data_IF_740159315487
#
_entry.id   IF_740159315487
#
_cell.length_a   1.000
_cell.length_b   1.000
_cell.length_c   1.000
_cell.angle_alpha   90.00
_cell.angle_beta   90.00
_cell.angle_gamma   90.00
#
_symmetry.space_group_name_H-M   'P 1'
#
loop_
_entity.id
_entity.type
_entity.pdbx_description
1 polymer ?
#
# COMPACT_ATOMS: atom_id res chain seq x y z
N UNK A 1 0.70 -7.43 0.60
CA UNK A 1 -0.74 -8.51 0.04
C UNK A 1 -1.21 -7.85 -1.35
N UNK A 2 -1.58 -8.93 -2.23
CA UNK A 2 -1.70 -8.63 -3.23
C UNK A 2 -3.08 -7.73 -3.75
N UNK A 3 -3.58 -7.75 -3.02
CA UNK A 3 -5.28 -6.80 -3.44
C UNK A 3 -5.06 -5.09 -2.35
N UNK A 4 -4.20 -4.88 -1.50
CA UNK A 4 -4.23 -3.83 -0.51
C UNK A 4 -2.95 -3.63 0.14
N UNK A 5 -2.61 -2.55 0.83
CA UNK A 5 -1.71 -2.38 0.79
C UNK A 5 -2.03 -1.84 2.47
N UNK A 6 -0.85 -1.98 3.85
CA UNK A 6 -0.57 -1.65 4.86
C UNK A 6 0.16 -0.87 4.86
N UNK A 7 0.31 0.25 5.88
CA UNK A 7 1.39 1.17 5.87
C UNK A 7 1.20 2.34 7.30
N UNK A 8 2.39 2.25 7.89
CA UNK A 8 2.34 3.00 9.05
C UNK A 8 3.04 4.70 8.98
N UNK A 9 2.31 5.23 8.92
CA UNK A 9 2.77 6.83 8.51
C UNK A 9 2.47 7.63 9.74
N UNK A 10 3.59 8.56 9.78
CA UNK A 10 3.24 10.15 10.33
C UNK A 10 3.67 11.29 9.54
N UNK A 11 2.94 12.24 9.87
CA UNK A 11 3.68 13.89 9.40
C UNK A 11 4.76 14.32 10.54
N UNK A 12 5.67 14.67 9.87
CA UNK A 12 6.86 15.02 10.23
C UNK A 12 6.31 16.77 10.43
N UNK A 13 5.71 17.70 9.96
CA UNK A 13 5.54 18.58 10.28
C UNK A 13 4.05 19.07 10.73
N UNK A 14 4.18 20.53 11.72
CA UNK A 14 2.44 21.04 11.81
C UNK A 14 2.18 21.47 10.67
N UNK A 15 1.00 21.61 10.41
CA UNK A 15 0.34 21.31 9.36
C UNK A 15 -0.01 20.77 8.36
N UNK A 16 0.53 19.75 8.07
CA UNK A 16 0.36 18.47 7.16
C UNK A 16 -0.84 17.50 7.87
N UNK A 17 -1.83 17.17 6.65
CA UNK A 17 -2.77 16.26 7.03
C UNK A 17 -2.72 15.28 6.55
N UNK A 18 -2.91 13.86 7.38
CA UNK A 18 -2.58 12.86 6.83
C UNK A 18 -3.59 12.72 5.75
N UNK A 19 -4.78 13.04 5.84
CA UNK A 19 -5.92 12.90 4.41
C UNK A 19 -5.21 13.51 3.33
N UNK A 20 -4.30 14.65 3.07
CA UNK A 20 -4.02 15.10 1.68
C UNK A 20 -2.75 14.62 1.29
N UNK A 21 -1.86 13.98 2.42
CA UNK A 21 -1.15 13.12 1.84
C UNK A 21 -1.56 11.77 1.37
N UNK A 22 -2.73 11.08 1.94
CA UNK A 22 -2.87 10.05 1.50
C UNK A 22 -3.65 10.47 0.09
N UNK A 23 -5.01 11.20 -0.13
CA UNK A 23 -5.04 11.82 -1.19
C UNK A 23 -4.16 11.89 -2.70
N UNK A 24 -2.95 12.30 -2.17
CA UNK A 24 -2.30 13.08 -3.38
C UNK A 24 -1.17 11.64 -3.62
N UNK A 25 -0.98 10.76 -2.65
CA UNK A 25 -0.72 9.77 -3.10
C UNK A 25 -1.29 8.32 -3.67
N UNK A 26 -2.86 8.56 -3.53
CA UNK A 26 -3.61 8.08 -4.45
C UNK A 26 -3.66 8.47 -5.74
N UNK A 27 -3.79 9.58 -6.02
CA UNK A 27 -3.75 9.92 -7.01
C UNK A 27 -2.85 9.91 -8.18
N UNK A 28 -1.06 10.22 -7.62
CA UNK A 28 -0.22 10.03 -7.98
C UNK A 28 -0.32 8.29 -8.45
N UNK A 29 -0.24 7.17 -7.62
CA UNK A 29 -0.20 6.08 -7.74
C UNK A 29 -1.02 5.69 -8.68
N UNK A 30 -2.25 5.57 -8.33
CA UNK A 30 -3.75 5.72 -9.75
C UNK A 30 -3.31 5.77 -11.00
N UNK A 31 -2.89 7.16 -11.17
CA UNK A 31 -1.69 7.49 -13.11
C UNK A 31 -0.80 6.33 -13.09
N UNK A 32 0.20 6.34 -12.54
CA UNK A 32 1.30 5.34 -12.49
C UNK A 32 1.01 4.02 -12.91
N UNK A 33 0.29 3.56 -11.82
CA UNK A 33 -0.31 2.06 -11.86
C UNK A 33 -1.19 1.67 -13.36
N UNK A 34 -2.10 3.04 -14.01
CA UNK A 34 -2.68 2.58 -15.53
C UNK A 34 -1.81 2.78 -16.57
N UNK A 35 -0.91 3.74 -16.29
CA UNK A 35 0.31 3.84 -17.20
C UNK A 35 1.50 2.86 -17.31
N UNK A 36 1.59 1.79 -16.19
CA UNK A 36 2.75 0.76 -15.90
C UNK A 36 1.84 -0.34 -16.56
N UNK A 37 0.55 -0.76 -15.92
CA UNK A 37 -0.09 -1.84 -16.75
C UNK A 37 -0.25 -2.04 -17.96
N UNK A 38 -0.38 -0.55 -18.88
CA UNK A 38 -0.04 -0.33 -20.20
C UNK A 38 0.92 -0.64 -21.00
N UNK A 39 2.09 -0.25 -20.33
CA UNK A 39 3.45 -0.33 -20.57
C UNK A 39 3.97 -1.11 -20.80
N UNK A 40 3.66 -2.31 -19.39
CA UNK A 40 4.49 -3.38 -19.56
C UNK A 40 3.58 -4.71 -20.18
N UNK A 41 2.42 -4.58 -20.87
CA UNK A 41 1.98 -5.71 -21.19
C UNK A 41 1.53 -7.16 -21.03
N UNK A 42 1.11 -6.49 -19.39
CA UNK A 42 0.71 -7.91 -18.40
C UNK A 42 -0.11 -8.50 -18.92
N UNK A 43 -0.34 -9.71 -18.80
CA UNK A 43 -1.60 -10.46 -19.40
C UNK A 43 -2.66 -10.53 -18.97
N UNK A 44 -2.78 -9.88 -17.86
CA UNK A 44 -4.47 -9.60 -17.34
C UNK A 44 -4.82 -7.66 -17.55
N UNK A 45 -3.80 -7.04 -18.35
CA UNK A 45 -3.43 -6.18 -18.77
C UNK A 45 -5.29 -5.17 -19.26
N UNK A 46 -5.65 -5.77 -20.09
CA UNK A 46 -6.71 -5.67 -20.96
C UNK A 46 -8.14 -6.08 -19.69
N UNK A 47 -8.15 -7.14 -19.16
CA UNK A 47 -9.02 -7.41 -17.66
C UNK A 47 -9.16 -5.78 -16.97
N UNK A 48 -8.27 -5.99 -16.45
CA UNK A 48 -8.04 -4.82 -15.15
C UNK A 48 -8.25 -3.25 -15.74
N UNK A 49 -7.79 -2.76 -17.02
CA UNK A 49 -8.00 -1.84 -17.11
C UNK A 49 -9.77 -1.29 -17.92
N UNK A 50 -10.27 -3.06 -17.89
CA UNK A 50 -11.79 -2.48 -18.41
C UNK A 50 -12.47 -2.60 -16.62
N UNK A 51 -11.58 -3.35 -15.84
CA UNK A 51 -12.67 -2.85 -14.20
C UNK A 51 -12.04 -1.62 -13.83
N UNK A 52 -11.02 -1.29 -14.11
CA UNK A 52 -10.94 -0.25 -13.14
C UNK A 52 -11.81 1.33 -14.06
N UNK A 53 -12.05 0.99 -15.18
CA UNK A 53 -12.03 2.18 -16.20
C UNK A 53 -14.07 1.87 -15.92
N UNK A 54 -14.40 0.76 -15.19
CA UNK A 54 -15.63 0.67 -14.73
C UNK A 54 -16.29 0.89 -13.80
N UNK A 55 -15.05 1.02 -12.81
CA UNK A 55 -14.93 1.41 -11.15
C UNK A 55 -14.79 3.30 -11.56
N UNK A 56 -14.43 3.40 -12.24
CA UNK A 56 -14.31 5.17 -12.32
C UNK A 56 -15.42 5.66 -13.03
N UNK A 57 -16.07 5.40 -14.18
CA UNK A 57 -17.17 5.42 -14.44
C UNK A 57 -18.36 5.85 -13.65
N UNK A 58 -18.41 5.39 -12.62
CA UNK A 58 -19.88 5.08 -11.66
C UNK A 58 -19.05 6.71 -11.15
N UNK A 59 -18.35 7.57 -11.17
CA UNK A 59 -17.78 8.76 -10.15
C UNK A 59 -17.85 9.97 -11.01
N UNK A 60 -19.24 10.60 -11.12
CA UNK A 60 -19.30 11.71 -11.75
C UNK A 60 -18.02 12.79 -12.23
N UNK A 61 -17.11 12.73 -11.16
CA UNK A 61 -15.62 13.20 -10.68
C UNK A 61 -14.60 12.67 -11.51
N UNK A 62 -14.65 11.23 -11.88
CA UNK A 62 -13.31 10.25 -12.05
C UNK A 62 -13.61 10.52 -13.59
N UNK A 63 -12.64 10.92 -14.57
CA UNK A 63 -12.79 11.26 -15.48
C UNK A 63 -12.63 9.59 -16.94
N UNK A 64 -11.64 8.68 -15.57
CA UNK A 64 -10.99 7.58 -16.40
C UNK A 64 -11.11 6.34 -15.88
N UNK A 65 -10.25 6.19 -14.66
CA UNK A 65 -9.60 4.98 -14.34
C UNK A 65 -9.76 5.11 -12.37
N UNK A 66 -10.31 3.94 -12.06
CA UNK A 66 -10.25 4.22 -10.44
C UNK A 66 -9.85 2.33 -9.98
N UNK A 67 -8.45 2.83 -9.57
CA UNK A 67 -7.62 1.96 -8.68
C UNK A 67 -7.81 1.56 -6.94
N UNK A 68 -8.18 2.66 -6.67
CA UNK A 68 -7.97 2.74 -4.84
C UNK A 68 -9.57 2.53 -4.73
N UNK A 69 -9.65 1.91 -3.67
CA UNK A 69 -11.30 1.54 -3.00
C UNK A 69 -11.56 2.76 -2.16
N UNK A 70 -12.40 3.80 -1.89
CA UNK A 70 -12.84 4.69 -0.84
C UNK A 70 -12.67 3.92 0.28
N UNK A 71 -12.02 5.25 1.20
CA UNK A 71 -11.83 5.10 2.69
C UNK A 71 -10.32 4.29 2.80
N UNK A 72 -9.68 4.57 4.24
CA UNK A 72 -8.74 4.35 4.23
C UNK A 72 -8.50 3.29 5.29
N UNK A 73 -9.58 3.21 6.50
CA UNK A 73 -9.85 2.56 7.47
C UNK A 73 -8.46 2.82 8.72
N UNK A 74 -8.42 4.25 8.73
CA UNK A 74 -6.95 4.41 9.80
C UNK A 74 -7.55 3.87 11.35
N UNK A 75 -6.19 3.37 11.79
CA UNK A 75 -6.30 3.57 12.97
C UNK A 75 -4.69 4.03 13.73
N UNK A 76 -5.49 5.12 14.80
CA UNK A 76 -4.47 5.85 15.80
C UNK A 76 -3.56 4.70 16.27
N UNK A 77 -2.37 5.07 16.67
CA UNK A 77 -1.47 4.57 17.31
C UNK A 77 -0.87 5.28 18.39
N UNK A 78 -1.45 5.07 19.44
CA UNK A 78 -1.36 6.16 20.42
C UNK A 78 -0.78 5.31 21.70
N UNK A 79 0.14 4.32 21.50
CA UNK A 79 1.00 3.68 22.73
C UNK A 79 2.07 3.06 21.30
N UNK A 80 3.27 2.43 22.35
CA UNK A 80 4.31 1.58 21.74
C UNK A 80 4.13 0.09 21.64
N UNK A 81 2.68 -0.30 22.83
CA UNK A 81 2.44 -1.51 22.25
C UNK A 81 1.36 -1.85 20.77
N UNK A 82 0.52 -0.95 21.17
CA UNK A 82 -0.41 -0.88 19.76
C UNK A 82 0.17 -1.10 18.64
N UNK A 83 1.35 0.19 18.65
CA UNK A 83 2.53 0.34 17.33
C UNK A 83 3.18 -1.34 16.86
N UNK A 84 3.78 -1.61 17.95
CA UNK A 84 4.22 -3.18 17.81
C UNK A 84 3.43 -4.18 17.17
N UNK A 85 2.11 -4.05 17.97
CA UNK A 85 1.41 -5.55 17.73
C UNK A 85 0.36 -4.53 15.96
N UNK A 86 0.48 -3.76 15.21
CA UNK A 86 0.33 -3.44 14.24
C UNK A 86 1.82 -3.41 13.01
N UNK A 87 2.71 -3.40 13.80
CA UNK A 87 3.79 -3.96 12.70
C UNK A 87 3.87 -5.55 12.60
N UNK A 88 3.89 -5.92 13.98
CA UNK A 88 3.54 -7.89 14.10
C UNK A 88 2.75 -7.94 12.38
N UNK A 89 1.43 -7.81 12.83
CA UNK A 89 0.15 -7.89 11.97
C UNK A 89 0.73 -7.57 10.20
N UNK A 90 1.27 -6.78 10.51
CA UNK A 90 2.10 -6.17 8.95
C UNK A 90 2.74 -7.67 8.44
N UNK A 91 3.84 -7.33 9.32
CA UNK A 91 4.93 -8.42 8.57
C UNK A 91 4.20 -9.60 8.38
N UNK A 92 3.03 -10.58 9.80
CA UNK A 92 2.82 -11.88 9.54
C UNK A 92 1.70 -11.74 8.45
N UNK A 93 1.26 -10.79 8.16
CA UNK A 93 0.06 -10.76 7.16
C UNK A 93 0.14 -11.54 6.19
N UNK A 94 1.58 -11.66 5.35
CA UNK A 94 1.90 -12.74 3.95
C UNK A 94 2.28 -13.98 4.88
N UNK A 95 2.65 -14.39 6.11
CA UNK A 95 2.64 -15.78 6.39
C UNK A 95 1.10 -16.03 6.72
N UNK A 96 0.43 -14.97 7.23
CA UNK A 96 -1.20 -15.91 7.86
C UNK A 96 -1.86 -16.19 6.21
N UNK A 97 -1.46 -15.39 5.41
CA UNK A 97 -1.97 -16.04 3.87
C UNK A 97 -1.55 -17.07 3.39
N UNK A 98 -0.66 -17.43 3.91
CA UNK A 98 0.09 -18.57 2.82
C UNK A 98 0.76 -18.10 1.90
N UNK A 99 1.41 -17.05 1.86
CA UNK A 99 2.22 -16.32 1.11
C UNK A 99 3.53 -16.93 0.51
N UNK A 100 4.44 -16.88 2.01
CA UNK A 100 5.43 -17.31 2.35
C UNK A 100 5.43 -17.95 3.58
N UNK A 101 6.61 -18.28 3.95
CA UNK A 101 6.92 -19.37 5.39
C UNK A 101 7.23 -18.33 6.03
N UNK A 102 7.86 -17.13 5.95
CA UNK A 102 8.52 -16.13 7.12
C UNK A 102 8.32 -14.94 6.46
N UNK A 103 7.74 -14.05 7.32
CA UNK A 103 7.82 -12.86 6.83
C UNK A 103 8.86 -12.12 6.59
N UNK A 104 10.05 -11.86 6.66
CA UNK A 104 11.23 -11.68 5.42
C UNK A 104 11.22 -12.27 3.87
N UNK A 105 10.88 -12.96 3.97
CA UNK A 105 10.83 -13.58 2.74
C UNK A 105 9.95 -13.02 1.72
N UNK A 106 9.01 -12.20 2.22
CA UNK A 106 7.82 -11.49 1.29
C UNK A 106 8.58 -10.34 0.74
N UNK A 107 8.66 -10.13 -0.39
CA UNK A 107 9.59 -9.16 -1.45
C UNK A 107 9.15 -7.74 -0.79
N UNK A 108 7.84 -7.98 -1.29
CA UNK A 108 6.92 -6.33 -0.91
C UNK A 108 6.47 -6.23 0.59
N UNK A 109 7.65 -6.37 1.87
CA UNK A 109 7.59 -6.22 3.13
C UNK A 109 8.67 -5.46 3.25
N UNK A 110 8.58 -5.04 4.17
CA UNK A 110 9.39 -3.60 5.37
C UNK A 110 10.11 -5.24 6.60
N UNK A 111 9.37 -6.29 6.47
CA UNK A 111 9.65 -7.40 7.30
C UNK A 111 11.60 -7.54 7.23
N UNK A 112 11.73 -7.72 5.84
CA UNK A 112 13.24 -7.89 5.64
C UNK A 112 14.34 -6.81 6.16
N UNK A 113 14.00 -5.40 6.75
CA UNK A 113 14.14 -4.04 6.78
C UNK A 113 14.63 -4.60 8.69
N UNK A 114 13.40 -5.31 9.21
CA UNK A 114 13.77 -5.51 10.39
C UNK A 114 14.82 -6.73 10.61
N UNK A 115 15.08 -7.50 9.54
CA UNK A 115 16.12 -9.06 9.58
C UNK A 115 17.74 -8.58 9.57
N UNK A 116 18.35 -8.95 10.10
CA UNK A 116 19.96 -9.01 9.95
C UNK A 116 20.06 -9.60 8.78
N UNK A 117 20.95 -8.40 7.90
CA UNK A 117 21.40 -8.63 6.74
C UNK A 117 20.58 -8.48 5.38
N UNK A 118 19.58 -8.52 5.72
CA UNK A 118 18.59 -8.20 4.15
C UNK A 118 17.58 -6.75 4.49
N UNK A 119 17.93 -6.69 2.97
CA UNK A 119 17.69 -5.03 2.86
C UNK A 119 16.16 -4.94 2.05
N UNK A 120 14.84 -4.49 2.31
CA UNK A 120 13.78 -4.27 1.68
C UNK A 120 13.97 -3.17 -0.09
N UNK A 121 12.93 -3.10 -0.37
CA UNK A 121 12.59 -2.39 -1.64
C UNK A 121 12.80 -0.81 -1.52
N UNK A 122 12.39 -0.49 -0.65
CA UNK A 122 12.39 1.17 0.21
C UNK A 122 13.07 1.23 1.48
N UNK A 123 13.65 2.62 1.35
CA UNK A 123 14.12 3.08 2.31
C UNK A 123 13.28 3.17 3.57
N UNK A 124 13.09 3.39 4.54
CA UNK A 124 12.49 3.36 5.74
C UNK A 124 12.75 3.64 6.89
N UNK A 125 11.96 4.40 7.81
CA UNK A 125 12.68 4.30 9.59
C UNK A 125 11.86 3.40 9.98
N UNK A 126 13.27 2.66 11.01
CA UNK A 126 12.18 1.58 11.54
C UNK A 126 12.10 2.38 12.93
N UNK A 127 11.08 1.36 12.91
CA UNK A 127 10.33 1.84 14.68
C UNK A 127 10.82 0.53 15.33
N UNK A 128 11.08 1.54 16.71
CA UNK A 128 12.28 0.57 17.73
C UNK A 128 10.81 0.76 19.18
#
# INVERSE_FOLDING_TARGET
MPSHIHMIISVNKDGESLSAIMRDFKKFSNKRLITEIGRINESRSEWLLKAFRRAGSKLKRIASYKIWMDGNHPIELDSSLIMEQKLDYIHDNPVNAEIVDEAENYWYSLARDYCDHKKGLLKVELLS
#
